data_IF_229464743196
#
_entry.id   IF_229464743196
#
_cell.length_a   1.000
_cell.length_b   1.000
_cell.length_c   1.000
_cell.angle_alpha   90.00
_cell.angle_beta   90.00
_cell.angle_gamma   90.00
#
_symmetry.space_group_name_H-M   'P 1'
#
loop_
_entity.id
_entity.type
_entity.pdbx_description
1 polymer ?
#
# COMPACT_ATOMS: atom_id res chain seq x y z
N UNK A 1 13.08 -0.04 11.19
CA UNK A 1 13.75 -1.37 10.49
C UNK A 1 15.76 -0.61 10.25
N UNK A 2 15.31 0.74 9.65
CA UNK A 2 16.75 1.64 9.09
C UNK A 2 17.81 1.52 11.08
N UNK A 3 16.74 2.07 11.86
CA UNK A 3 17.31 2.70 12.83
C UNK A 3 18.00 1.39 13.83
N UNK A 4 17.59 -0.01 13.19
CA UNK A 4 17.99 -1.25 13.99
C UNK A 4 18.90 -1.87 13.66
N UNK A 5 19.43 -1.66 12.37
CA UNK A 5 20.20 -2.12 11.40
C UNK A 5 21.74 -1.97 11.56
N UNK A 6 21.80 -0.68 12.05
CA UNK A 6 23.33 -0.06 12.45
C UNK A 6 24.39 -0.64 12.90
N UNK A 7 25.19 -1.14 12.28
CA UNK A 7 26.45 -1.76 13.10
C UNK A 7 26.68 -2.84 12.92
N UNK A 8 25.59 -3.44 12.62
CA UNK A 8 24.85 -4.98 12.03
C UNK A 8 25.33 -5.43 10.85
N UNK A 9 25.26 -5.08 9.93
CA UNK A 9 25.75 -4.94 8.64
C UNK A 9 26.89 -4.35 8.05
N UNK A 10 27.79 -4.43 6.81
CA UNK A 10 29.34 -3.46 6.58
C UNK A 10 28.69 -2.37 5.91
N UNK A 11 29.31 -1.32 6.69
CA UNK A 11 28.98 0.15 5.92
C UNK A 11 29.11 -0.07 3.99
N UNK A 12 27.72 0.18 3.79
CA UNK A 12 27.61 0.08 2.47
C UNK A 12 28.36 0.74 1.77
N UNK A 13 29.50 1.84 2.19
CA UNK A 13 30.53 2.32 0.94
C UNK A 13 31.72 1.21 0.84
N UNK A 14 31.45 0.20 2.02
CA UNK A 14 32.31 -0.90 1.29
C UNK A 14 31.59 -2.09 0.81
N UNK A 15 30.29 -2.24 1.58
CA UNK A 15 29.75 -3.88 1.51
C UNK A 15 29.34 -3.67 -0.16
N UNK A 16 28.78 -2.92 -0.85
CA UNK A 16 27.75 -2.53 -1.86
C UNK A 16 28.51 -1.32 -2.76
N UNK A 17 29.52 -1.29 -2.59
CA UNK A 17 30.25 0.34 -3.02
C UNK A 17 29.74 0.66 -4.94
N UNK A 18 29.14 0.15 -5.42
CA UNK A 18 28.63 0.50 -6.79
C UNK A 18 27.02 0.56 -6.36
N UNK A 19 26.70 0.21 -5.18
CA UNK A 19 25.20 0.69 -4.47
C UNK A 19 24.13 -0.62 -5.13
N UNK A 20 24.77 -1.39 -5.54
CA UNK A 20 24.00 -3.19 -5.50
C UNK A 20 23.61 -3.69 -5.30
N UNK A 21 22.99 -4.50 -4.41
CA UNK A 21 22.55 -6.09 -3.69
C UNK A 21 22.57 -6.99 -4.72
N UNK A 22 23.45 -7.54 -4.67
CA UNK A 22 23.38 -9.22 -5.31
C UNK A 22 24.08 -8.95 -6.58
N UNK A 23 23.36 -9.93 -7.41
CA UNK A 23 24.37 -10.04 -9.36
C UNK A 23 23.10 -10.15 -10.46
N UNK A 24 22.45 -8.30 -10.62
CA UNK A 24 21.85 -8.24 -11.85
C UNK A 24 22.38 -8.91 -13.13
N UNK A 25 23.70 -8.73 -13.24
CA UNK A 25 24.35 -9.13 -15.00
C UNK A 25 23.72 -10.75 -15.13
N UNK A 26 23.80 -11.51 -14.21
CA UNK A 26 22.88 -12.66 -14.08
C UNK A 26 21.60 -13.20 -14.56
N UNK A 27 20.48 -11.82 -14.63
CA UNK A 27 19.91 -11.46 -15.61
C UNK A 27 19.50 -11.52 -16.91
N UNK A 28 18.36 -12.38 -17.47
CA UNK A 28 18.52 -12.61 -18.53
C UNK A 28 16.37 -12.25 -18.73
N UNK A 29 16.29 -12.28 -20.39
CA UNK A 29 14.95 -11.96 -20.65
C UNK A 29 13.86 -13.14 -20.27
N UNK A 30 14.47 -14.24 -20.87
CA UNK A 30 14.27 -15.42 -20.57
C UNK A 30 13.89 -15.64 -18.91
N UNK A 31 14.34 -15.23 -18.11
CA UNK A 31 14.44 -16.03 -16.55
C UNK A 31 12.93 -14.91 -15.51
N UNK A 32 12.74 -13.79 -16.75
CA UNK A 32 11.88 -12.68 -16.03
C UNK A 32 10.12 -13.23 -16.29
N UNK A 33 10.11 -14.26 -17.18
CA UNK A 33 8.81 -14.36 -17.87
C UNK A 33 7.93 -14.93 -16.86
N UNK A 34 8.60 -16.17 -15.94
CA UNK A 34 7.87 -16.65 -15.34
C UNK A 34 7.54 -15.74 -14.02
N UNK A 35 8.18 -15.37 -13.35
CA UNK A 35 8.04 -14.68 -11.94
C UNK A 35 6.80 -13.46 -12.49
N UNK A 36 6.63 -12.54 -13.60
CA UNK A 36 6.10 -11.96 -14.34
C UNK A 36 4.67 -12.01 -14.56
N UNK A 37 4.94 -13.45 -14.96
CA UNK A 37 3.29 -14.13 -15.41
C UNK A 37 2.58 -14.54 -13.76
N UNK A 38 3.48 -14.63 -12.72
CA UNK A 38 3.26 -15.06 -11.63
C UNK A 38 2.60 -13.94 -10.71
N UNK A 39 2.97 -13.31 -10.79
CA UNK A 39 2.84 -11.79 -10.26
C UNK A 39 1.64 -10.95 -10.95
N UNK A 40 1.44 -11.13 -12.19
CA UNK A 40 0.29 -10.61 -13.03
C UNK A 40 -0.68 -11.67 -12.47
N UNK A 41 -0.80 -12.80 -12.78
CA UNK A 41 -1.46 -13.65 -11.98
C UNK A 41 -2.36 -13.73 -10.35
N UNK A 42 -1.51 -13.45 -9.86
CA UNK A 42 -1.80 -13.18 -8.58
C UNK A 42 -2.57 -11.59 -8.22
N UNK A 43 -1.91 -10.58 -9.05
CA UNK A 43 -2.97 -9.36 -9.48
C UNK A 43 -4.26 -9.49 -9.50
N UNK A 44 -4.24 -10.25 -10.80
CA UNK A 44 -5.69 -10.16 -11.19
C UNK A 44 -6.78 -11.02 -10.14
N UNK A 45 -6.06 -12.39 -9.63
CA UNK A 45 -6.42 -13.21 -8.21
C UNK A 45 -7.28 -12.12 -7.65
N UNK A 46 -6.25 -11.14 -7.12
CA UNK A 46 -6.58 -10.49 -5.96
C UNK A 46 -7.26 -9.21 -6.31
N UNK A 47 -7.28 -8.81 -7.68
CA UNK A 47 -8.57 -7.69 -8.09
C UNK A 47 -9.54 -8.30 -8.08
N UNK A 48 -10.34 -10.05 -8.58
CA UNK A 48 -11.11 -10.55 -8.35
C UNK A 48 -11.78 -10.75 -7.58
N UNK A 49 -10.93 -11.04 -6.82
CA UNK A 49 -11.55 -11.25 -5.46
C UNK A 49 -12.22 -10.15 -4.38
N UNK A 50 -11.22 -9.02 -4.60
CA UNK A 50 -11.79 -7.85 -3.94
C UNK A 50 -13.06 -7.42 -4.77
N UNK A 51 -13.51 -7.65 -5.99
CA UNK A 51 -14.70 -7.11 -6.45
C UNK A 51 -15.41 -8.06 -6.01
N UNK A 52 -15.17 -9.30 -6.31
CA UNK A 52 -16.10 -10.54 -5.48
C UNK A 52 -16.87 -9.86 -4.22
N UNK A 53 -16.15 -9.12 -3.25
CA UNK A 53 -16.26 -9.14 -1.84
C UNK A 53 -17.07 -8.14 -1.45
N UNK A 54 -16.67 -6.72 -2.22
CA UNK A 54 -16.81 -5.62 -2.30
C UNK A 54 -17.04 -5.07 -3.36
N UNK A 55 -18.26 -5.30 -4.41
CA UNK A 55 -18.78 -5.13 -5.65
C UNK A 55 -19.01 -3.09 -5.15
N UNK A 56 -18.64 -2.63 -6.59
CA UNK A 56 -18.85 -1.27 -6.90
C UNK A 56 -19.64 -0.39 -6.06
N UNK A 57 -19.44 0.15 -5.21
CA UNK A 57 -20.35 1.03 -4.59
C UNK A 57 -19.94 0.40 -3.00
N UNK A 58 -19.50 -0.78 -2.86
CA UNK A 58 -19.74 -0.98 -1.52
C UNK A 58 -18.32 -0.70 -0.62
N UNK A 59 -17.84 -0.91 0.35
CA UNK A 59 -16.61 -0.51 1.05
C UNK A 59 -16.84 -1.41 2.17
N UNK A 60 -15.64 -2.25 2.36
CA UNK A 60 -15.79 -3.07 3.98
C UNK A 60 -16.38 -2.05 4.97
N UNK A 61 -16.43 -2.80 5.97
CA UNK A 61 -17.09 -2.03 7.52
C UNK A 61 -15.73 -1.25 8.17
N UNK A 62 -16.37 -0.04 8.66
CA UNK A 62 -15.66 1.19 9.13
C UNK A 62 -14.53 0.30 10.00
N UNK A 63 -15.34 -0.09 10.89
CA UNK A 63 -14.27 -0.30 12.07
C UNK A 63 -13.11 -1.69 11.69
N UNK A 64 -13.11 -2.08 10.13
CA UNK A 64 -11.86 -2.86 9.96
C UNK A 64 -11.27 -2.22 9.80
N UNK A 65 -11.07 -0.72 9.18
CA UNK A 65 -10.29 0.23 8.10
C UNK A 65 -10.07 1.22 8.85
N UNK A 66 -10.77 1.79 9.57
CA UNK A 66 -10.89 3.18 10.18
C UNK A 66 -10.63 3.11 11.76
N UNK A 67 -10.57 3.81 12.35
CA UNK A 67 -10.59 4.34 13.94
C UNK A 67 -11.88 5.12 14.09
N UNK A 68 -12.27 5.35 13.48
CA UNK A 68 -13.22 6.62 13.16
C UNK A 68 -14.66 5.62 13.22
N UNK A 69 -15.79 6.66 13.46
CA UNK A 69 -17.05 6.22 13.51
C UNK A 69 -17.53 6.28 11.73
N UNK A 70 -18.90 5.69 11.61
CA UNK A 70 -19.51 5.54 10.38
C UNK A 70 -19.77 7.03 10.02
N UNK A 71 -20.25 7.94 11.01
CA UNK A 71 -20.79 8.94 10.93
C UNK A 71 -19.82 10.18 10.78
N UNK A 72 -18.62 9.85 10.69
CA UNK A 72 -17.95 10.60 10.37
C UNK A 72 -17.27 10.54 8.91
N UNK A 73 -17.18 9.14 8.53
CA UNK A 73 -16.89 8.93 7.28
C UNK A 73 -17.88 8.94 6.29
N UNK A 74 -19.23 8.65 6.89
CA UNK A 74 -20.24 9.09 5.64
C UNK A 74 -20.01 10.09 4.49
N UNK A 75 -19.32 11.25 4.99
CA UNK A 75 -19.64 12.07 4.19
C UNK A 75 -18.22 11.75 3.42
N UNK A 76 -17.53 11.60 3.19
CA UNK A 76 -15.76 11.12 2.53
C UNK A 76 -16.77 9.66 1.39
N UNK A 77 -17.71 9.14 1.92
CA UNK A 77 -17.68 8.13 1.05
C UNK A 77 -18.64 8.39 -0.13
N UNK A 78 -18.79 9.67 -0.26
CA UNK A 78 -20.03 10.37 -1.40
C UNK A 78 -19.03 10.84 -2.49
N UNK A 79 -19.92 10.36 -3.91
CA UNK A 79 -19.53 11.12 -4.69
C UNK A 79 -18.33 12.27 -4.33
N UNK A 80 -17.15 12.24 -5.02
CA UNK A 80 -16.38 13.46 -4.85
C UNK A 80 -17.03 14.50 -5.54
N UNK A 81 -16.83 15.60 -4.95
CA UNK A 81 -17.19 17.15 -5.22
C UNK A 81 -18.95 16.80 -5.33
N UNK A 82 -19.91 16.02 -4.88
CA UNK A 82 -21.23 15.91 -4.74
C UNK A 82 -21.57 17.03 -3.70
N UNK A 83 -22.82 17.30 -3.52
CA UNK A 83 -23.51 17.82 -2.26
C UNK A 83 -23.35 17.22 -0.89
N UNK A 84 -22.46 17.63 0.12
CA UNK A 84 -22.45 17.01 1.54
C UNK A 84 -21.36 16.02 1.32
N UNK A 85 -19.97 15.88 0.43
CA UNK A 85 -19.10 15.60 0.14
C UNK A 85 -18.17 16.24 0.99
N UNK A 86 -17.06 15.37 1.88
CA UNK A 86 -15.94 15.94 1.95
C UNK A 86 -15.28 15.47 1.82
N UNK A 87 -13.40 16.27 2.09
CA UNK A 87 -12.74 15.50 1.46
C UNK A 87 -11.81 14.85 2.56
N UNK A 88 -11.18 13.90 2.74
CA UNK A 88 -10.79 12.93 4.21
C UNK A 88 -9.74 13.81 4.47
N UNK A 89 -9.40 14.59 4.07
CA UNK A 89 -8.19 15.99 4.88
C UNK A 89 -9.10 16.81 5.66
N UNK A 90 -10.18 17.29 5.28
CA UNK A 90 -11.06 18.00 6.06
C UNK A 90 -11.73 17.20 7.08
N UNK A 91 -11.48 15.84 7.71
CA UNK A 91 -11.70 15.58 9.09
C UNK A 91 -10.74 15.61 9.96
N UNK A 92 -11.24 15.68 11.01
CA UNK A 92 -10.13 16.18 12.24
C UNK A 92 -9.36 15.13 12.45
N UNK A 93 -8.17 15.99 12.86
CA UNK A 93 -6.53 15.17 13.04
C UNK A 93 -6.65 14.28 13.94
N UNK A 94 -6.00 12.98 14.46
CA UNK A 94 -6.16 12.41 15.12
C UNK A 94 -5.00 11.70 14.95
N UNK A 95 -4.30 11.76 16.42
CA UNK A 95 -2.96 10.75 16.31
C UNK A 95 -2.07 12.02 17.61
N UNK A 96 -0.87 10.67 17.96
CA UNK A 96 -0.07 11.95 19.04
C UNK A 96 0.36 13.45 18.58
N UNK A 97 0.16 13.89 17.73
CA UNK A 97 0.71 15.33 17.46
C UNK A 97 -0.69 16.11 17.14
N UNK A 98 -1.81 15.76 17.43
CA UNK A 98 -3.33 16.75 16.94
C UNK A 98 -3.43 16.09 18.46
N UNK A 99 -4.47 16.85 19.36
CA UNK A 99 -5.18 17.05 20.32
C UNK A 99 -6.77 16.80 20.29
#
# INVERSE_FOLDING_TARGET
>A
MWSEAQGHNVIERIGTPEGTCGYPSRGTADKAKRPVAAILKYLTLMVDEILEAFPPGTVPPVEKVSFRSEEEIEACLKEPLSEGWKSVHELHKIGMFYK
#
